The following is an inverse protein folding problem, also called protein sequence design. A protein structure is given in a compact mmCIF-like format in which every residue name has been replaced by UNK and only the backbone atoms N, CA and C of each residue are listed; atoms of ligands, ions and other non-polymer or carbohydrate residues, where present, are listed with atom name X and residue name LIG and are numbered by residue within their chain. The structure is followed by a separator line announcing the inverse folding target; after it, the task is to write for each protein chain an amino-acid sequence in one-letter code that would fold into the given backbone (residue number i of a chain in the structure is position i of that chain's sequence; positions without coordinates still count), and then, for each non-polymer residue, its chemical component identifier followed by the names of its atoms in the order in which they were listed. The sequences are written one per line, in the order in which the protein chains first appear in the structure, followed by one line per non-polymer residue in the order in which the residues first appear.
data_IF_247379409648
#
_entry.id   IF_247379409648
#
_cell.length_a   1.000
_cell.length_b   1.000
_cell.length_c   1.000
_cell.angle_alpha   90.00
_cell.angle_beta   90.00
_cell.angle_gamma   90.00
#
_symmetry.space_group_name_H-M   'P 1'
#
loop_
_entity.id
_entity.type
_entity.pdbx_description
1 polymer ?
#
# COMPACT_ATOMS: atom_id res chain seq x y z
N UNK A 1 -25.29 -15.46 -30.49
CA UNK A 1 -23.55 -15.24 -30.79
C UNK A 1 -23.40 -13.88 -30.48
N UNK A 2 -24.04 -12.34 -30.41
CA UNK A 2 -23.86 -11.69 -30.10
C UNK A 2 -23.89 -11.23 -28.37
N UNK A 3 -24.72 -12.29 -27.40
CA UNK A 3 -24.79 -12.18 -26.06
C UNK A 3 -23.71 -12.74 -25.50
N UNK A 4 -22.56 -13.78 -25.87
CA UNK A 4 -21.48 -14.13 -25.65
C UNK A 4 -20.48 -13.01 -25.96
N UNK A 5 -20.45 -12.04 -27.06
CA UNK A 5 -19.50 -11.18 -27.51
C UNK A 5 -19.50 -9.71 -26.49
N UNK A 6 -21.10 -9.36 -26.20
CA UNK A 6 -21.39 -8.70 -25.04
C UNK A 6 -20.53 -8.88 -23.89
N UNK A 7 -20.83 -10.02 -22.75
CA UNK A 7 -20.83 -11.02 -21.88
C UNK A 7 -18.94 -10.74 -21.78
N UNK A 8 -18.16 -11.01 -22.59
CA UNK A 8 -16.46 -11.04 -23.03
C UNK A 8 -16.15 -9.37 -22.78
N UNK A 9 -16.78 -8.50 -23.88
CA UNK A 9 -16.76 -7.14 -23.85
C UNK A 9 -16.69 -6.74 -22.84
N UNK A 10 -17.75 -6.60 -21.49
CA UNK A 10 -18.53 -6.77 -20.61
C UNK A 10 -17.12 -6.84 -19.37
N UNK A 11 -16.74 -8.59 -19.27
CA UNK A 11 -15.73 -9.03 -18.60
C UNK A 11 -14.32 -7.84 -18.51
N UNK A 12 -14.24 -7.59 -20.32
CA UNK A 12 -12.86 -7.27 -20.34
C UNK A 12 -12.95 -5.64 -19.65
N UNK A 13 -13.85 -5.05 -19.73
CA UNK A 13 -14.16 -3.52 -19.48
C UNK A 13 -14.38 -3.69 -17.74
N UNK A 14 -14.82 -4.44 -17.11
CA UNK A 14 -14.91 -4.65 -15.81
C UNK A 14 -13.20 -5.02 -15.52
N UNK A 15 -12.61 -6.14 -15.93
CA UNK A 15 -11.02 -6.38 -15.49
C UNK A 15 -10.18 -4.99 -15.79
N UNK A 16 -10.28 -4.29 -17.09
CA UNK A 16 -9.83 -3.50 -16.98
C UNK A 16 -9.49 -1.97 -16.15
N UNK A 17 -11.20 -1.68 -15.98
CA UNK A 17 -11.58 -0.80 -14.15
C UNK A 17 -10.58 -1.68 -13.12
N UNK A 18 -10.92 -2.94 -13.03
CA UNK A 18 -10.35 -3.50 -11.96
C UNK A 18 -8.86 -3.49 -11.98
N UNK A 19 -7.89 -3.41 -13.12
CA UNK A 19 -6.37 -3.29 -13.11
C UNK A 19 -6.09 -1.66 -12.71
N UNK A 20 -6.66 -0.62 -13.13
CA UNK A 20 -6.91 0.80 -13.03
C UNK A 20 -7.40 1.27 -12.08
N UNK A 21 -7.79 0.86 -10.61
CA UNK A 21 -8.05 0.81 -9.78
C UNK A 21 -6.59 0.46 -8.82
N UNK A 22 -6.31 -0.50 -9.24
CA UNK A 22 -5.16 -1.12 -8.58
C UNK A 22 -4.00 -0.15 -9.48
N UNK A 23 -3.91 0.12 -10.16
CA UNK A 23 -2.48 0.42 -10.44
C UNK A 23 -2.71 2.47 -9.57
N UNK A 24 -3.40 2.76 -9.57
CA UNK A 24 -4.32 4.19 -9.12
C UNK A 24 -4.07 3.63 -7.69
N UNK A 25 -4.02 2.59 -6.50
CA UNK A 25 -3.90 2.70 -5.28
C UNK A 25 -2.56 2.49 -4.92
N UNK A 26 -1.50 1.60 -5.75
CA UNK A 26 -0.15 1.42 -6.02
C UNK A 26 0.39 2.84 -5.98
N UNK A 27 0.08 3.58 -7.41
CA UNK A 27 0.71 4.93 -7.22
C UNK A 27 0.51 5.90 -5.96
N UNK A 28 -0.82 5.89 -5.97
CA UNK A 28 -0.97 6.50 -4.40
C UNK A 28 -0.40 6.32 -3.21
N UNK A 29 0.10 5.11 -2.83
CA UNK A 29 1.04 4.57 -2.27
C UNK A 29 2.53 5.14 -2.07
N UNK A 30 3.11 4.74 -3.32
CA UNK A 30 3.90 5.66 -3.27
C UNK A 30 4.32 6.78 -3.48
N UNK A 31 3.67 7.32 -3.94
CA UNK A 31 3.17 9.33 -3.56
C UNK A 31 3.37 9.67 -1.92
N UNK A 32 2.26 8.64 -1.12
CA UNK A 32 2.50 8.58 0.30
C UNK A 32 4.11 8.62 0.80
N UNK A 33 4.47 7.48 0.23
CA UNK A 33 5.56 6.89 1.14
C UNK A 33 6.97 8.29 0.60
N UNK A 34 6.68 8.48 -0.37
CA UNK A 34 7.55 9.78 -0.82
C UNK A 34 7.56 10.65 -0.14
N UNK A 35 6.10 11.28 0.27
CA UNK A 35 5.61 12.28 1.43
C UNK A 35 6.24 11.80 2.56
N UNK A 36 6.05 11.08 3.19
CA UNK A 36 6.57 11.00 4.51
C UNK A 36 8.08 10.61 4.62
N UNK A 37 8.48 10.51 3.86
CA UNK A 37 10.30 10.16 3.87
C UNK A 37 10.48 11.90 3.53
N UNK A 38 9.93 12.65 2.91
CA UNK A 38 10.34 14.04 2.57
C UNK A 38 9.92 14.56 4.07
N UNK A 39 8.77 14.87 4.88
CA UNK A 39 8.27 15.20 5.61
C UNK A 39 9.04 14.61 7.18
N UNK A 40 9.78 13.43 7.07
CA UNK A 40 10.69 13.07 8.14
C UNK A 40 12.15 13.97 7.70
N UNK A 41 12.36 13.89 6.68
CA UNK A 41 13.70 15.03 6.21
C UNK A 41 13.69 16.22 6.47
N UNK A 42 12.12 17.17 6.87
CA UNK A 42 11.96 18.16 6.81
C UNK A 42 11.57 18.56 8.51
N UNK A 43 11.83 17.13 9.30
CA UNK A 43 11.43 17.09 10.98
C UNK A 43 9.81 18.01 10.40
N UNK A 44 8.81 18.22 9.69
CA UNK A 44 7.55 17.88 10.21
C UNK A 44 6.69 16.95 10.70
N UNK A 45 7.26 15.71 11.25
CA UNK A 45 6.66 14.45 11.77
C UNK A 45 7.68 14.57 13.02
N UNK A 46 6.76 14.58 13.96
CA UNK A 46 7.49 14.04 15.60
C UNK A 46 7.89 12.37 15.83
N UNK A 47 8.84 12.41 16.51
CA UNK A 47 9.28 11.22 16.73
C UNK A 47 8.35 9.83 17.67
N UNK A 48 7.83 10.63 17.62
CA UNK A 48 6.89 9.66 18.34
C UNK A 48 5.36 9.40 17.71
N UNK A 49 4.93 10.33 16.82
CA UNK A 49 4.37 10.02 15.71
C UNK A 49 4.65 8.57 14.60
N UNK A 50 5.88 8.83 14.49
CA UNK A 50 6.59 8.35 13.41
C UNK A 50 6.93 6.48 13.96
N UNK A 51 7.38 6.49 15.70
CA UNK A 51 7.46 5.41 15.65
C UNK A 51 6.00 4.54 16.05
N UNK A 52 5.05 5.64 16.78
CA UNK A 52 3.54 4.56 16.55
C UNK A 52 3.33 4.49 15.10
N UNK A 53 3.12 4.43 14.10
CA UNK A 53 3.20 4.77 12.35
C UNK A 53 3.99 3.83 12.11
N UNK A 54 5.22 3.23 12.49
CA UNK A 54 6.13 2.22 12.17
C UNK A 54 5.40 1.28 13.02
N UNK A 55 5.30 1.23 14.59
CA UNK A 55 4.32 -0.04 15.56
C UNK A 55 3.44 -0.35 14.30
N UNK A 56 2.41 0.40 14.17
CA UNK A 56 0.74 -0.06 13.51
C UNK A 56 1.64 -0.81 12.25
N UNK A 57 2.77 -0.16 11.08
CA UNK A 57 3.03 -0.74 10.45
C UNK A 57 3.93 -2.15 10.10
N UNK A 58 4.40 -2.45 11.26
CA UNK A 58 4.81 -4.07 11.71
C UNK A 58 3.67 -4.72 12.21
N UNK A 59 2.99 -4.17 13.01
CA UNK A 59 1.88 -5.41 13.42
C UNK A 59 0.52 -5.68 12.44
N UNK A 60 0.68 -4.81 11.30
CA UNK A 60 -0.17 -5.21 9.94
C UNK A 60 0.74 -5.51 8.89
N UNK A 61 1.95 -5.43 8.44
CA UNK A 61 2.48 -6.85 7.45
C UNK A 61 2.55 -7.65 7.36
N UNK A 62 2.17 -8.45 8.06
CA UNK A 62 2.06 -9.78 7.99
C UNK A 62 0.78 -10.44 7.90
N UNK A 63 -0.39 -9.74 8.60
CA UNK A 63 -1.29 -10.00 8.80
C UNK A 63 -2.04 -10.56 7.36
N UNK A 64 -2.26 -11.48 6.87
CA UNK A 64 -2.60 -12.28 5.39
C UNK A 64 -3.98 -12.05 5.33
N UNK A 65 -4.70 -12.72 6.64
CA UNK A 65 -6.05 -12.72 6.71
C UNK A 65 -6.71 -11.17 6.38
N UNK A 66 -6.31 -10.08 7.23
CA UNK A 66 -6.72 -8.87 7.32
C UNK A 66 -6.50 -8.02 5.49
N UNK A 67 -5.21 -8.37 4.92
CA UNK A 67 -5.00 -8.25 3.51
C UNK A 67 -5.89 -8.79 2.55
N UNK A 68 -6.38 -10.17 3.08
CA UNK A 68 -7.41 -11.05 2.09
C UNK A 68 -8.17 -10.42 2.40
N UNK A 69 -8.88 -9.96 3.60
CA UNK A 69 -10.22 -8.98 3.75
C UNK A 69 -10.39 -7.94 2.69
N UNK A 70 -9.67 -7.21 2.79
CA UNK A 70 -9.25 -5.63 2.27
C UNK A 70 -9.07 -6.14 0.78
N UNK A 71 -8.02 -6.80 -0.05
CA UNK A 71 -7.66 -6.72 -1.36
C UNK A 71 -8.61 -8.16 -1.74
N UNK A 72 -9.08 -9.21 -1.34
CA UNK A 72 -9.83 -10.51 -1.76
C UNK A 72 -8.13 -11.38 -2.76
N UNK A 73 -8.98 -11.52 -3.85
CA UNK A 73 -7.66 -12.64 -4.79
C UNK A 73 -6.95 -11.73 -4.63
N UNK A 74 -6.60 -10.32 -4.58
CA UNK A 74 -4.97 -9.57 -5.15
C UNK A 74 -4.75 -9.48 -3.47
N UNK A 75 -4.84 -10.12 -2.65
CA UNK A 75 -3.94 -10.43 -1.10
C UNK A 75 -2.65 -10.03 -1.29
N UNK A 76 -2.06 -10.56 -2.71
CA UNK A 76 -0.37 -10.95 -2.35
C UNK A 76 -0.09 -9.54 -3.35
N UNK A 77 -1.25 -8.69 -3.96
CA UNK A 77 -0.74 -7.10 -4.10
C UNK A 77 -0.59 -6.41 -3.21
N UNK A 78 -1.50 -6.23 -2.14
CA UNK A 78 -1.80 -5.54 -0.99
C UNK A 78 -0.56 -6.08 -0.18
N UNK A 79 0.09 -6.97 0.03
CA UNK A 79 0.88 -7.50 0.74
C UNK A 79 2.34 -6.89 0.22
N UNK A 80 2.43 -7.02 -0.97
CA UNK A 80 4.20 -6.10 -1.52
C UNK A 80 3.71 -4.26 -1.10
N UNK A 81 2.49 -4.21 -1.00
CA UNK A 81 2.18 -2.28 -0.97
C UNK A 81 2.47 -2.46 0.79
N UNK A 82 1.80 -2.81 1.47
CA UNK A 82 2.30 -2.93 3.18
C UNK A 82 3.77 -3.25 3.29
N UNK A 83 4.09 -3.88 2.48
CA UNK A 83 5.74 -4.34 3.01
C UNK A 83 6.64 -3.07 2.03
N UNK A 84 6.06 -2.21 1.40
CA UNK A 84 6.91 -0.95 0.80
C UNK A 84 6.90 -0.02 1.83
N UNK A 85 5.56 0.00 2.65
CA UNK A 85 5.35 1.70 3.22
C UNK A 85 6.27 0.80 4.62
N UNK A 86 6.25 -0.59 5.26
CA UNK A 86 7.32 -0.30 6.40
C UNK A 86 8.42 -0.18 6.07
N UNK A 87 9.01 -0.50 4.63
CA UNK A 87 10.31 -0.58 4.44
C UNK A 87 10.51 0.81 4.42
N UNK A 88 10.14 1.82 3.96
CA UNK A 88 9.84 3.54 3.90
C UNK A 88 9.40 4.11 5.38
N UNK A 89 9.06 3.56 6.26
CA UNK A 89 9.00 3.37 7.63
C UNK A 89 10.02 3.26 8.33
N UNK A 90 10.81 1.79 7.83
CA UNK A 90 12.00 1.96 8.85
C UNK A 90 12.93 2.34 8.13
N UNK A 91 13.27 2.49 7.34
CA UNK A 91 14.62 3.96 6.48
C UNK A 91 14.01 5.18 7.15
N UNK A 92 13.10 5.69 7.42
CA UNK A 92 13.10 7.00 7.97
C UNK A 92 13.58 7.11 10.04
N UNK A 93 13.35 5.46 10.49
CA UNK A 93 13.42 5.26 11.72
C UNK A 93 14.89 5.31 11.85
N UNK A 94 15.26 4.31 10.99
CA UNK A 94 17.24 4.13 11.08
C UNK A 94 17.68 6.02 10.75
N UNK A 95 17.16 6.80 9.87
CA UNK A 95 17.96 7.53 9.88
C UNK A 95 17.84 8.92 11.09
N UNK A 96 16.71 8.94 11.57
CA UNK A 96 16.74 9.52 13.21
C UNK A 96 17.13 8.72 14.17
N UNK A 97 17.95 8.03 14.15
CA UNK A 97 18.26 6.84 15.10
C UNK A 97 17.53 6.71 16.32
N UNK A 98 16.01 5.94 15.54
CA UNK A 98 15.09 5.55 16.61
C UNK A 98 15.10 4.24 16.84
N UNK A 99 14.85 3.42 17.96
CA UNK A 99 14.16 2.43 18.20
C UNK A 99 13.59 1.88 17.07
N UNK A 100 13.60 0.41 17.00
CA UNK A 100 13.56 -1.04 15.61
C UNK A 100 12.87 -1.79 16.21
#
# INVERSE_FOLDING_TARGET
MMNFLQNIMGLAVFAAFIIGLMTFVGLFLQIQCIVIIKQVKLDKISDEILIQRYNMSKRYKDNVFLTFLCYGILYMYGMKLKQKVFEAYKECMIRRNLPL
#
